data_IF_088637346587
#
_entry.id   IF_088637346587
#
_cell.length_a   1.000
_cell.length_b   1.000
_cell.length_c   1.000
_cell.angle_alpha   90.00
_cell.angle_beta   90.00
_cell.angle_gamma   90.00
#
_symmetry.space_group_name_H-M   'P 1'
#
loop_
_entity.id
_entity.type
_entity.pdbx_description
1 polymer ?
#
# COMPACT_ATOMS: atom_id res chain seq x y z
N UNK A 1 7.37 26.87 -9.38
CA UNK A 1 6.28 25.73 -8.90
C UNK A 1 6.41 24.59 -9.13
N UNK A 2 6.53 23.53 -8.93
CA UNK A 2 6.17 22.15 -9.81
C UNK A 2 4.87 21.67 -8.79
N UNK A 3 3.95 21.79 -9.90
CA UNK A 3 2.52 20.92 -9.69
C UNK A 3 3.02 19.46 -9.07
N UNK A 4 2.51 20.21 -7.66
CA UNK A 4 2.50 18.44 -6.95
C UNK A 4 2.10 17.10 -8.00
N UNK A 5 2.85 16.13 -7.95
CA UNK A 5 1.77 15.52 -8.94
C UNK A 5 1.09 14.64 -7.86
N UNK A 6 0.25 14.81 -8.47
CA UNK A 6 -0.84 13.75 -7.62
C UNK A 6 -0.62 12.15 -7.39
N UNK A 7 -0.63 12.00 -6.05
CA UNK A 7 -0.18 10.37 -5.86
C UNK A 7 -1.91 9.83 -6.06
N UNK A 8 -1.05 8.72 -6.25
CA UNK A 8 -2.13 7.48 -7.04
C UNK A 8 -3.05 7.13 -5.33
N UNK A 9 -4.35 6.68 -5.87
CA UNK A 9 -5.17 5.87 -4.75
C UNK A 9 -5.81 7.33 -4.05
N UNK A 10 -6.03 7.86 -4.35
CA UNK A 10 -7.23 8.60 -3.76
C UNK A 10 -8.60 7.83 -3.91
N UNK A 11 -9.12 7.54 -4.85
CA UNK A 11 -10.15 6.31 -4.68
C UNK A 11 -9.51 5.32 -5.55
N UNK A 12 -10.64 4.29 -4.99
CA UNK A 12 -10.10 3.05 -5.93
C UNK A 12 -10.65 2.74 -7.27
N UNK A 13 -10.59 2.00 -7.80
CA UNK A 13 -11.01 1.86 -9.56
C UNK A 13 -12.65 1.22 -8.85
N UNK A 14 -13.19 1.46 -10.30
CA UNK A 14 -14.60 0.87 -10.14
C UNK A 14 -14.14 -0.76 -10.25
N UNK A 15 -15.65 -1.29 -9.34
CA UNK A 15 -15.52 -2.48 -9.43
C UNK A 15 -15.24 -3.38 -10.60
N UNK A 16 -14.80 -4.42 -10.49
CA UNK A 16 -14.51 -5.85 -11.90
C UNK A 16 -15.89 -6.15 -11.64
N UNK A 17 -16.23 -6.16 -13.06
CA UNK A 17 -17.15 -6.75 -13.97
C UNK A 17 -17.61 -8.55 -13.23
N UNK A 18 -16.16 -9.09 -13.55
CA UNK A 18 -16.12 -10.77 -12.92
C UNK A 18 -15.54 -11.08 -11.70
N UNK A 19 -15.81 -12.43 -11.23
CA UNK A 19 -14.95 -12.97 -10.01
C UNK A 19 -14.41 -13.80 -10.20
N UNK A 20 -13.13 -12.98 -10.75
CA UNK A 20 -11.57 -13.93 -11.08
C UNK A 20 -10.82 -14.18 -10.26
N UNK A 21 -9.84 -14.90 -10.12
CA UNK A 21 -8.75 -14.73 -8.69
C UNK A 21 -7.84 -13.20 -9.13
N UNK A 22 -7.84 -13.34 -10.60
CA UNK A 22 -6.80 -11.94 -10.47
C UNK A 22 -7.53 -10.64 -9.59
N UNK A 23 -8.86 -10.82 -10.62
CA UNK A 23 -9.61 -9.52 -9.81
C UNK A 23 -9.95 -9.17 -8.61
N UNK A 24 -9.91 -10.48 -7.81
CA UNK A 24 -9.55 -10.76 -6.72
C UNK A 24 -8.54 -9.86 -6.13
N UNK A 25 -7.53 -10.31 -5.63
CA UNK A 25 -6.04 -10.06 -5.87
C UNK A 25 -5.97 -8.44 -6.37
N UNK A 26 -6.37 -8.25 -7.05
CA UNK A 26 -6.30 -6.70 -7.78
C UNK A 26 -7.23 -5.89 -6.39
N UNK A 27 -8.39 -6.08 -6.18
CA UNK A 27 -9.10 -5.66 -5.32
C UNK A 27 -8.28 -5.43 -3.94
N UNK A 28 -7.45 -6.40 -3.67
CA UNK A 28 -7.34 -6.68 -2.09
C UNK A 28 -6.08 -5.61 -2.44
N UNK A 29 -5.44 -5.94 -3.52
CA UNK A 29 -4.31 -4.70 -3.55
C UNK A 29 -4.35 -3.02 -3.89
N UNK A 30 -5.28 -2.83 -4.59
CA UNK A 30 -6.36 -1.36 -4.43
C UNK A 30 -6.77 -0.68 -2.98
N UNK A 31 -7.28 -1.87 -2.13
CA UNK A 31 -7.71 -1.91 -1.20
C UNK A 31 -6.45 -1.45 0.23
N UNK A 32 -5.55 -2.25 -0.10
CA UNK A 32 -4.27 -2.05 0.59
C UNK A 32 -3.75 -0.61 0.51
N UNK A 33 -3.75 -0.01 -1.36
CA UNK A 33 -3.05 0.71 -1.80
C UNK A 33 -4.07 2.00 -1.46
N UNK A 34 -5.20 2.25 -1.28
CA UNK A 34 -6.47 2.85 -0.43
C UNK A 34 -6.04 3.24 0.84
N UNK A 35 -5.35 2.45 1.83
CA UNK A 35 -5.63 2.42 3.06
C UNK A 35 -4.45 2.80 3.43
N UNK A 36 -3.45 2.62 2.56
CA UNK A 36 -2.09 2.99 2.69
C UNK A 36 -1.72 4.28 2.74
N UNK A 37 -2.53 5.00 1.52
CA UNK A 37 -2.58 6.15 0.73
C UNK A 37 -2.68 7.38 2.17
N UNK A 38 -4.59 6.83 2.48
CA UNK A 38 -4.55 7.72 3.59
C UNK A 38 -4.44 7.88 5.00
N UNK A 39 -3.96 6.51 5.79
CA UNK A 39 -3.42 6.07 6.44
C UNK A 39 -1.93 7.13 7.17
N UNK A 40 -1.28 7.09 5.82
CA UNK A 40 0.36 8.24 5.69
C UNK A 40 -0.35 9.43 5.37
N UNK A 41 -0.96 9.66 5.08
CA UNK A 41 -1.13 11.50 4.93
C UNK A 41 -1.49 12.12 6.12
N UNK A 42 -0.83 13.58 5.43
CA UNK A 42 -0.47 14.70 6.50
C UNK A 42 0.07 14.30 8.33
N UNK A 43 1.14 13.32 7.76
CA UNK A 43 2.24 13.25 8.88
C UNK A 43 2.78 13.99 9.48
N UNK A 44 3.22 14.40 10.85
CA UNK A 44 4.13 15.82 11.10
C UNK A 44 5.53 14.83 11.19
N UNK A 45 6.58 15.25 11.42
CA UNK A 45 7.70 15.12 11.66
C UNK A 45 7.74 14.31 12.97
N UNK A 46 6.92 14.80 14.49
CA UNK A 46 6.39 14.09 15.48
C UNK A 46 5.82 12.73 14.95
N UNK A 47 5.13 13.20 14.63
CA UNK A 47 3.86 11.52 14.37
C UNK A 47 5.04 10.23 13.29
N UNK A 48 5.51 10.81 12.34
CA UNK A 48 6.31 9.46 12.04
C UNK A 48 7.64 9.09 12.48
N UNK A 49 7.71 9.86 14.32
CA UNK A 49 8.77 9.41 15.01
C UNK A 49 7.94 8.65 16.12
N UNK A 50 6.80 8.38 15.77
CA UNK A 50 5.76 8.44 17.00
C UNK A 50 6.70 6.44 17.55
N UNK A 51 6.32 6.21 18.49
CA UNK A 51 6.64 4.26 19.26
C UNK A 51 5.63 4.27 19.62
N UNK A 52 4.62 3.34 20.00
CA UNK A 52 3.80 2.93 21.10
C UNK A 52 4.50 2.57 22.47
N UNK A 53 5.32 1.89 21.96
CA UNK A 53 6.60 1.35 23.01
C UNK A 53 7.64 1.52 22.86
N UNK A 54 8.84 1.70 23.75
CA UNK A 54 10.25 1.61 23.57
C UNK A 54 10.90 0.97 22.52
N UNK A 55 10.40 -0.48 22.84
CA UNK A 55 10.46 -1.67 21.49
C UNK A 55 9.94 -1.95 20.19
N UNK A 56 9.10 -0.66 20.03
CA UNK A 56 8.27 -1.12 19.14
C UNK A 56 8.80 -0.30 17.61
N UNK A 57 8.49 -0.45 16.61
CA UNK A 57 9.13 0.39 15.41
C UNK A 57 7.96 1.53 15.70
N UNK A 58 8.96 2.60 15.30
CA UNK A 58 8.12 3.89 14.47
C UNK A 58 7.39 3.56 13.43
N UNK A 59 6.36 4.43 13.35
CA UNK A 59 5.69 4.95 12.19
C UNK A 59 6.75 5.12 10.92
N UNK A 60 7.74 5.63 10.86
CA UNK A 60 8.44 5.65 9.65
C UNK A 60 9.52 4.20 9.31
N UNK A 61 9.69 3.47 10.39
CA UNK A 61 9.97 1.93 10.22
C UNK A 61 9.25 1.54 9.64
N UNK A 62 7.99 1.20 10.26
CA UNK A 62 6.69 0.54 9.77
C UNK A 62 6.65 1.38 8.21
N UNK A 63 6.39 2.40 7.83
CA UNK A 63 6.70 2.89 6.22
C UNK A 63 7.57 2.18 5.46
N UNK A 64 8.78 1.46 6.02
CA UNK A 64 9.81 1.85 5.42
C UNK A 64 9.61 -0.12 5.17
N UNK A 65 8.74 -0.98 6.38
CA UNK A 65 8.34 -2.17 6.25
C UNK A 65 7.87 -2.70 5.15
N UNK A 66 6.44 -1.75 5.17
CA UNK A 66 5.45 -2.25 3.80
C UNK A 66 6.16 -2.13 2.64
N UNK A 67 7.06 -0.79 2.34
CA UNK A 67 7.89 -0.78 1.35
C UNK A 67 8.12 -1.84 0.44
N UNK A 68 8.79 -2.86 1.55
CA UNK A 68 9.83 -4.22 1.26
C UNK A 68 8.84 -5.36 1.42
N UNK A 69 7.59 -5.23 1.60
CA UNK A 69 6.83 -6.25 1.43
C UNK A 69 5.92 -5.93 0.44
N UNK A 70 5.83 -5.06 -0.35
CA UNK A 70 4.75 -4.50 -1.47
C UNK A 70 5.74 -4.58 -2.52
N UNK A 71 7.16 -4.45 -2.26
CA UNK A 71 8.49 -4.41 -3.75
C UNK A 71 8.45 -6.10 -3.73
N UNK A 72 8.59 -6.61 -3.07
CA UNK A 72 8.24 -7.80 -2.99
C UNK A 72 7.79 -8.51 -3.31
N UNK A 73 6.27 -8.57 -3.43
CA UNK A 73 5.14 -9.09 -4.03
C UNK A 73 5.44 -8.28 -5.32
N UNK A 74 5.39 -6.95 -5.67
CA UNK A 74 5.70 -6.67 -6.93
C UNK A 74 6.57 -7.69 -7.60
N UNK A 75 7.61 -7.60 -7.51
CA UNK A 75 8.57 -8.90 -8.20
C UNK A 75 8.58 -10.26 -8.40
N UNK A 76 7.61 -10.58 -7.73
CA UNK A 76 7.33 -12.22 -7.65
C UNK A 76 6.28 -12.13 -8.51
N UNK A 77 5.45 -11.11 -9.08
CA UNK A 77 4.66 -10.87 -9.92
C UNK A 77 5.04 -10.61 -11.54
N UNK A 78 6.38 -10.74 -11.47
CA UNK A 78 7.34 -10.11 -12.82
C UNK A 78 7.79 -8.95 -12.86
N UNK A 79 7.76 -7.87 -11.86
CA UNK A 79 7.80 -6.53 -11.45
C UNK A 79 9.37 -6.49 -11.44
N UNK A 80 9.82 -5.33 -11.76
CA UNK A 80 11.46 -4.85 -11.85
C UNK A 80 11.65 -4.91 -10.53
N UNK A 81 13.07 -5.15 -9.91
CA UNK A 81 13.02 -4.79 -8.87
C UNK A 81 12.85 -3.01 -8.45
N UNK A 82 12.68 -2.61 -7.69
CA UNK A 82 12.95 -1.54 -6.94
C UNK A 82 13.85 -1.22 -6.09
N UNK A 83 14.58 -0.10 -5.92
CA UNK A 83 16.12 -0.09 -5.59
C UNK A 83 14.82 0.80 -4.32
N UNK A 84 15.10 0.30 -3.22
CA UNK A 84 14.65 1.25 -1.89
C UNK A 84 15.31 2.59 -2.16
N UNK A 85 14.72 3.45 -1.87
CA UNK A 85 14.77 5.27 -2.76
C UNK A 85 16.08 4.81 -1.65
N UNK A 86 17.30 5.61 -2.09
CA UNK A 86 17.93 6.04 -0.51
C UNK A 86 17.74 6.89 0.24
N UNK A 87 16.43 7.05 1.41
CA UNK A 87 16.08 7.79 1.79
C UNK A 87 15.59 8.12 3.19
N UNK A 88 16.61 8.54 3.99
CA UNK A 88 16.21 9.13 5.23
C UNK A 88 14.57 10.03 5.02
N UNK A 89 13.64 9.64 4.38
CA UNK A 89 12.46 10.72 4.48
C UNK A 89 11.09 9.57 3.98
N UNK A 90 10.76 9.99 5.12
CA UNK A 90 9.44 9.07 5.34
C UNK A 90 8.38 9.36 3.62
N UNK A 91 8.52 10.47 3.56
CA UNK A 91 7.33 10.78 2.25
C UNK A 91 8.68 10.18 1.04
N UNK A 92 9.47 10.27 0.18
CA UNK A 92 10.07 9.59 -0.51
C UNK A 92 9.60 8.12 -0.34
N UNK A 93 9.58 7.23 0.71
CA UNK A 93 9.24 5.68 0.84
C UNK A 93 7.87 5.88 0.76
N UNK A 94 7.16 6.77 1.18
CA UNK A 94 5.31 7.15 1.43
C UNK A 94 5.39 6.64 -0.54
N UNK A 95 6.14 7.81 -1.16
CA UNK A 95 5.51 7.95 -2.93
C UNK A 95 5.73 7.05 -3.45
N UNK A 96 7.17 6.31 -3.50
CA UNK A 96 7.71 5.02 -3.61
C UNK A 96 6.77 3.66 -3.34
N UNK A 97 6.35 4.00 -2.46
CA UNK A 97 5.61 2.53 -2.24
C UNK A 97 4.06 2.62 -3.38
N UNK A 98 3.17 4.20 -2.87
CA UNK A 98 2.05 4.51 -3.65
C UNK A 98 2.80 4.12 -5.19
N UNK A 99 3.37 4.53 -5.76
CA UNK A 99 4.00 4.01 -7.40
C UNK A 99 4.45 2.87 -7.78
N UNK A 100 4.67 1.58 -6.93
CA UNK A 100 5.06 0.32 -6.81
C UNK A 100 3.70 -0.45 -6.71
N UNK A 101 2.75 0.23 -5.92
CA UNK A 101 1.43 -0.54 -5.92
C UNK A 101 0.43 0.04 -6.90
N UNK A 102 0.91 1.37 -7.87
CA UNK A 102 -0.17 1.77 -9.36
C UNK A 102 0.94 0.57 -10.24
N UNK A 103 1.81 0.40 -10.54
CA UNK A 103 2.84 -0.12 -11.32
C UNK A 103 1.69 -2.10 -10.89
N UNK A 104 2.08 -2.53 -9.72
CA UNK A 104 1.47 -3.71 -9.27
C UNK A 104 0.00 -3.83 -9.52
N UNK A 105 -1.05 -2.82 -9.64
CA UNK A 105 -2.29 -3.05 -9.93
C UNK A 105 -2.74 -2.98 -11.60
N UNK A 106 -1.28 -1.91 -12.40
CA UNK A 106 -1.54 -1.77 -13.79
C UNK A 106 -1.09 -3.22 -14.31
N UNK A 107 0.06 -3.99 -13.65
CA UNK A 107 -0.11 -5.34 -14.17
C UNK A 107 -0.95 -6.18 -13.97
N UNK A 108 -1.77 -6.62 -12.60
CA UNK A 108 -2.94 -7.55 -12.66
C UNK A 108 -3.76 -6.96 -13.41
N UNK A 109 -4.28 -6.06 -13.79
CA UNK A 109 -5.14 -5.52 -14.82
C UNK A 109 -5.00 -5.89 -16.15
N UNK A 110 -3.61 -6.50 -16.31
CA UNK A 110 -3.57 -7.12 -17.70
C UNK A 110 -3.46 -8.47 -17.82
N UNK A 111 -3.19 -9.31 -16.66
CA UNK A 111 -2.82 -10.56 -16.21
C UNK A 111 -4.59 -11.46 -16.57
N UNK A 112 -4.20 -12.94 -16.73
CA UNK A 112 -5.23 -13.75 -16.40
C UNK A 112 -4.92 -14.87 -15.14
N UNK A 113 -6.27 -15.48 -15.17
CA UNK A 113 -5.93 -16.38 -14.23
C UNK A 113 -5.37 -17.40 -13.97
N UNK A 114 -4.79 -17.90 -15.58
CA UNK A 114 -3.80 -18.78 -15.59
C UNK A 114 -2.03 -18.34 -15.61
N UNK A 115 -1.83 -17.21 -16.18
CA UNK A 115 -0.73 -15.94 -15.26
C UNK A 115 -0.25 -16.33 -14.35
N UNK A 116 -1.63 -15.91 -13.19
CA UNK A 116 -1.08 -15.99 -11.73
C UNK A 116 -1.00 -17.45 -11.63
N UNK A 117 -1.40 -18.56 -12.03
CA UNK A 117 -1.02 -20.23 -11.57
C UNK A 117 0.51 -20.31 -12.39
N UNK A 118 0.72 -19.99 -13.61
CA UNK A 118 1.91 -19.88 -14.00
C UNK A 118 3.37 -19.45 -13.26
N UNK A 119 2.94 -18.51 -12.56
CA UNK A 119 3.90 -17.36 -11.72
C UNK A 119 4.31 -18.77 -10.27
N UNK A 120 3.85 -19.42 -10.06
CA UNK A 120 4.09 -20.15 -8.80
C UNK A 120 5.36 -21.46 -8.98
N UNK A 121 5.21 -21.57 -10.65
CA UNK A 121 5.77 -22.23 -11.27
C UNK A 121 7.36 -21.45 -11.76
N UNK A 122 7.52 -20.31 -11.89
CA UNK A 122 8.68 -19.08 -12.67
C UNK A 122 9.00 -18.99 -11.47
N UNK A 123 8.86 -19.17 -10.03
CA UNK A 123 9.48 -18.21 -9.21
C UNK A 123 10.37 -19.21 -8.43
N UNK A 124 11.90 -18.52 -8.60
CA UNK A 124 12.58 -19.28 -8.15
C UNK A 124 13.13 -20.30 -6.88
N UNK A 125 11.43 -19.04 -5.68
CA UNK A 125 11.43 -20.18 -4.45
C UNK A 125 10.21 -21.00 -4.33
N UNK A 126 9.63 -21.23 -5.77
CA UNK A 126 8.40 -22.36 -5.80
C UNK A 126 7.48 -21.88 -4.31
N UNK A 127 7.59 -20.07 -4.37
CA UNK A 127 6.23 -20.10 -3.46
C UNK A 127 4.96 -20.47 -3.49
N UNK A 128 3.96 -21.06 -3.21
CA UNK A 128 2.71 -20.91 -3.46
C UNK A 128 2.11 -19.68 -3.60
N UNK A 129 1.34 -19.20 -4.63
CA UNK A 129 0.39 -18.03 -4.62
C UNK A 129 -0.29 -17.50 -3.20
N UNK A 130 -0.39 -18.38 -2.40
CA UNK A 130 -1.23 -18.64 -0.91
C UNK A 130 -0.39 -17.70 0.14
N UNK A 131 0.94 -17.85 -0.73
CA UNK A 131 2.13 -17.25 0.59
C UNK A 131 2.05 -15.83 0.28
N UNK A 132 1.96 -14.86 -0.91
CA UNK A 132 1.73 -14.04 -0.83
C UNK A 132 0.74 -13.15 -0.54
N UNK A 133 -0.55 -13.60 -0.59
CA UNK A 133 -1.55 -13.08 -0.16
C UNK A 133 -1.41 -13.53 1.36
N UNK A 134 -1.21 -14.35 2.29
CA UNK A 134 -0.91 -14.80 3.39
C UNK A 134 0.31 -13.80 4.18
N UNK A 135 1.04 -14.02 3.19
CA UNK A 135 2.52 -13.01 4.27
C UNK A 135 2.81 -12.01 3.90
N UNK A 136 2.93 -11.12 2.79
CA UNK A 136 3.53 -9.83 2.57
C UNK A 136 2.35 -9.26 2.44
N UNK A 137 0.89 -9.70 1.62
CA UNK A 137 0.17 -8.50 1.23
C UNK A 137 -0.54 -7.71 2.80
N UNK A 138 -0.85 -9.43 3.51
CA UNK A 138 -1.87 -9.56 4.69
C UNK A 138 -1.28 -8.48 5.72
N UNK A 139 0.03 -8.81 5.87
CA UNK A 139 0.98 -8.32 6.86
C UNK A 139 1.48 -6.61 6.33
N UNK A 140 1.14 -6.30 5.01
CA UNK A 140 1.21 -4.67 4.49
C UNK A 140 -0.33 -4.08 5.37
N UNK A 141 -1.19 -5.11 5.08
CA UNK A 141 -2.59 -4.57 5.46
C UNK A 141 -2.49 -4.46 6.87
N UNK A 142 -1.75 -4.91 7.76
CA UNK A 142 -1.86 -5.00 9.32
C UNK A 142 -0.76 -3.97 9.73
N UNK A 143 0.32 -3.85 8.89
CA UNK A 143 0.79 -1.95 9.33
C UNK A 143 0.53 -1.36 8.93
N UNK A 144 -0.40 -1.34 7.96
CA UNK A 144 -1.41 -0.02 7.84
C UNK A 144 -2.38 0.09 8.94
N UNK A 145 -3.19 -0.89 9.26
CA UNK A 145 -3.84 -0.50 10.50
C UNK A 145 -3.07 -0.03 12.13
N UNK A 146 -2.23 -0.33 11.61
CA UNK A 146 -1.10 -0.14 13.14
C UNK A 146 -0.86 1.36 13.24
N UNK A 147 -0.72 1.96 12.01
CA UNK A 147 0.22 3.42 11.51
C UNK A 147 -1.52 4.33 11.86
N UNK A 148 -2.37 3.37 11.62
CA UNK A 148 -3.90 4.79 11.23
C UNK A 148 -4.12 4.48 13.18
N UNK A 149 -3.79 3.12 13.80
CA UNK A 149 -4.03 2.94 16.14
C UNK A 149 -2.86 4.01 15.99
N UNK A 150 -1.85 4.12 15.57
CA UNK A 150 -0.54 5.27 16.20
C UNK A 150 -0.81 6.56 15.97
N UNK A 151 -1.06 6.47 14.80
CA UNK A 151 -1.46 8.35 14.38
C UNK A 151 -2.56 8.57 15.10
N UNK A 152 -3.42 8.14 15.78
CA UNK A 152 -4.60 8.58 16.06
C UNK A 152 -3.89 8.28 17.84
N UNK A 153 -3.16 7.66 18.40
CA UNK A 153 -2.38 7.82 20.12
C UNK A 153 -1.62 8.90 19.44
N UNK A 154 -1.18 9.15 18.64
CA UNK A 154 -0.51 10.72 18.28
C UNK A 154 -0.61 12.07 18.49
N UNK A 155 -2.33 12.01 18.53
CA UNK A 155 -2.79 13.00 18.11
C UNK A 155 -3.11 13.68 16.96
N UNK A 156 -3.15 12.79 16.01
CA UNK A 156 -3.17 12.84 14.51
C UNK A 156 -3.94 11.91 14.11
N UNK A 157 -5.20 11.71 14.02
CA UNK A 157 -6.44 10.94 13.52
C UNK A 157 -6.66 11.19 12.16
N UNK A 158 -6.50 10.11 11.59
CA UNK A 158 -7.20 10.14 9.85
C UNK A 158 -8.20 11.41 9.52
N UNK A 159 -7.85 11.69 8.16
CA UNK A 159 -9.01 13.14 8.07
C UNK A 159 -10.45 12.04 8.04
N UNK A 160 -11.01 12.60 8.21
CA UNK A 160 -12.85 12.25 8.36
C UNK A 160 -13.08 12.74 6.59
N UNK A 161 -14.33 11.57 6.15
CA UNK A 161 -14.60 11.21 4.72
C UNK A 161 -13.66 9.80 4.11
N UNK A 162 -12.74 9.84 4.66
CA UNK A 162 -12.46 8.69 4.27
C UNK A 162 -12.93 7.37 4.43
N UNK A 163 -13.67 6.72 3.47
CA UNK A 163 -14.31 5.36 3.54
C UNK A 163 -13.90 4.30 3.07
N UNK A 164 -13.17 3.44 4.13
CA UNK A 164 -12.14 2.42 3.48
C UNK A 164 -13.25 1.05 2.89
N UNK A 165 -14.29 1.36 3.13
CA UNK A 165 -15.42 -0.03 2.62
C UNK A 165 -15.54 0.29 1.16
N UNK A 166 -16.35 1.03 0.98
CA UNK A 166 -16.19 1.34 -0.71
C UNK A 166 -15.35 2.13 -1.61
N UNK A 167 -13.76 2.48 -0.58
CA UNK A 167 -12.42 2.72 -1.23
C UNK A 167 -13.12 4.29 -1.73
N UNK A 168 -13.49 5.37 -1.48
CA UNK A 168 -13.96 6.86 -1.91
C UNK A 168 -13.36 7.73 -0.76
N UNK A 169 -12.53 8.57 -1.54
CA UNK A 169 -12.38 9.88 -0.30
C UNK A 169 -13.44 10.84 -0.50
N UNK A 170 -14.58 11.38 0.23
CA UNK A 170 -15.51 12.36 -0.09
C UNK A 170 -14.57 13.95 -0.01
N UNK A 171 -14.64 14.35 -1.15
CA UNK A 171 -13.66 15.81 -1.72
C UNK A 171 -13.93 16.40 -0.27
N UNK A 172 -12.91 16.76 0.51
CA UNK A 172 -12.33 17.57 1.42
C UNK A 172 -12.92 18.69 0.73
N UNK A 173 -14.01 19.35 0.16
CA UNK A 173 -14.39 20.84 0.00
C UNK A 173 -13.80 21.52 1.61
N UNK A 174 -12.70 22.36 1.18
CA UNK A 174 -11.79 23.21 1.90
C UNK A 174 -12.82 23.97 2.87
N UNK A 175 -13.02 24.14 3.94
CA UNK A 175 -13.72 24.97 4.69
C UNK A 175 -12.20 25.61 5.25
N UNK A 176 -12.17 26.86 4.13
CA UNK A 176 -11.22 28.46 4.83
C UNK A 176 -11.56 28.48 5.75
#
# INVERSE_FOLDING_TARGET
MNRNQELPFEDISKTPVELTATNTLLRVVEGLAFRYRWATENLSEENIKFRPHPTSMSIEEVNSHIFDLIESTFRVLGGKKQNKPYLNSFQKIRKSSLLVLKDLTNKLKKMSDEDLKNLEEETSRKLPFWYWINGPLSDALTHVGQINSWRRIAGNPQLKGINVFIGNSDKIEGNG
#
